data_IF_432618433440
#
_entry.id   IF_432618433440
#
_cell.length_a   1.000
_cell.length_b   1.000
_cell.length_c   1.000
_cell.angle_alpha   90.00
_cell.angle_beta   90.00
_cell.angle_gamma   90.00
#
_symmetry.space_group_name_H-M   'P 1'
#
loop_
_entity.id
_entity.type
_entity.pdbx_description
1 polymer ?
#
# COMPACT_ATOMS: atom_id res chain seq x y z
N UNK A 1 21.01 -2.88 -10.42
CA UNK A 1 21.12 -0.90 -9.78
C UNK A 1 20.03 -0.75 -9.75
N UNK A 2 19.48 -1.22 -8.62
CA UNK A 2 18.03 -0.35 -8.03
C UNK A 2 17.41 1.00 -8.41
N UNK A 3 16.25 1.09 -8.86
CA UNK A 3 15.75 2.28 -9.44
C UNK A 3 14.20 2.14 -9.05
N UNK A 4 13.48 3.02 -8.80
CA UNK A 4 12.00 3.15 -8.66
C UNK A 4 11.01 2.27 -9.04
N UNK A 5 11.93 1.84 -10.43
CA UNK A 5 10.95 0.99 -11.62
C UNK A 5 11.23 -0.59 -10.84
N UNK A 6 12.12 -0.62 -10.59
CA UNK A 6 12.70 -1.98 -9.74
C UNK A 6 11.13 -2.40 -8.74
N UNK A 7 11.33 -1.30 -7.50
CA UNK A 7 10.44 -0.90 -6.52
C UNK A 7 8.94 -1.20 -6.73
N UNK A 8 8.99 -0.77 -7.90
CA UNK A 8 7.31 -0.31 -8.58
C UNK A 8 6.87 -1.86 -8.83
N UNK A 9 7.89 -2.57 -9.93
CA UNK A 9 7.66 -4.10 -10.28
C UNK A 9 8.09 -4.93 -8.79
N UNK A 10 8.69 -4.72 -7.85
CA UNK A 10 8.76 -5.79 -6.82
C UNK A 10 6.96 -5.08 -5.92
N UNK A 11 6.90 -3.91 -5.75
CA UNK A 11 5.49 -3.83 -4.97
C UNK A 11 3.98 -4.73 -5.96
N UNK A 12 4.30 -4.52 -7.46
CA UNK A 12 3.77 -5.38 -7.90
C UNK A 12 3.21 -6.46 -7.45
N UNK A 13 4.37 -7.28 -7.59
CA UNK A 13 4.85 -8.83 -7.45
C UNK A 13 3.98 -9.12 -5.95
N UNK A 14 4.49 -8.20 -4.80
CA UNK A 14 4.06 -8.60 -3.75
C UNK A 14 2.76 -8.80 -3.62
N UNK A 15 1.90 -7.53 -4.03
CA UNK A 15 0.13 -7.55 -4.10
C UNK A 15 -0.05 -8.49 -5.11
N UNK A 16 0.20 -9.35 -6.19
CA UNK A 16 -0.02 -9.94 -6.70
C UNK A 16 0.40 -11.90 -6.04
N UNK A 17 0.91 -11.69 -5.27
CA UNK A 17 1.34 -12.88 -4.64
C UNK A 17 0.59 -12.60 -3.13
N UNK A 18 0.15 -11.60 -2.78
CA UNK A 18 -0.58 -11.51 -1.20
C UNK A 18 -1.76 -11.62 -1.57
N UNK A 19 -2.62 -13.04 -1.08
CA UNK A 19 -3.69 -13.32 -1.10
C UNK A 19 -5.49 -12.28 -0.86
N UNK A 20 -4.86 -10.96 0.15
CA UNK A 20 -5.91 -10.15 0.78
C UNK A 20 -5.96 -8.95 -0.42
N UNK A 21 -4.96 -9.22 -1.24
CA UNK A 21 -4.66 -7.65 -2.03
C UNK A 21 -6.04 -8.44 -3.34
N UNK A 22 -6.56 -6.94 -4.06
CA UNK A 22 -7.46 -7.37 -5.59
C UNK A 22 -7.07 -6.19 -6.55
N UNK A 23 -6.46 -5.08 -5.94
CA UNK A 23 -5.50 -3.85 -6.50
C UNK A 23 -4.50 -3.92 -6.55
N UNK A 24 -3.18 -3.04 -7.11
CA UNK A 24 -2.58 -1.99 -7.08
C UNK A 24 -2.32 -0.60 -7.70
N UNK A 25 -2.01 -0.02 -7.09
CA UNK A 25 -2.41 1.59 -8.06
C UNK A 25 -1.40 2.55 -7.53
N UNK A 26 -0.78 3.28 -8.48
CA UNK A 26 0.49 4.27 -8.72
C UNK A 26 0.15 5.44 -8.77
N UNK A 27 0.83 6.78 -7.85
CA UNK A 27 0.78 7.77 -8.39
C UNK A 27 -0.34 8.87 -7.41
N UNK A 28 -0.63 10.20 -7.51
CA UNK A 28 -1.18 10.94 -6.92
C UNK A 28 -2.43 10.16 -6.07
N UNK A 29 -2.58 10.11 -4.36
CA UNK A 29 -3.88 9.80 -4.36
C UNK A 29 -5.38 10.35 -4.30
N UNK A 30 -4.83 11.83 -4.69
CA UNK A 30 -6.51 12.40 -4.98
C UNK A 30 -7.04 12.18 -6.17
N UNK A 31 -6.50 11.45 -7.11
CA UNK A 31 -6.55 11.08 -8.70
C UNK A 31 -6.90 9.28 -8.61
N UNK A 32 -7.35 9.02 -7.57
CA UNK A 32 -7.13 7.09 -7.91
C UNK A 32 -8.39 7.02 -8.65
N UNK A 33 -8.32 6.41 -9.53
CA UNK A 33 -9.13 6.16 -10.66
C UNK A 33 -8.81 4.51 -11.56
N UNK A 34 -9.48 4.35 -12.22
CA UNK A 34 -9.02 2.99 -13.21
C UNK A 34 -8.23 3.07 -14.09
N UNK A 35 -7.34 4.55 -14.60
CA UNK A 35 -6.40 4.97 -15.41
C UNK A 35 -5.23 4.58 -14.75
N UNK A 36 -4.78 4.58 -13.44
CA UNK A 36 -3.52 4.26 -12.17
C UNK A 36 -3.50 3.13 -11.70
N UNK A 37 -4.47 2.37 -11.33
CA UNK A 37 -5.18 1.07 -10.69
C UNK A 37 -4.59 -0.10 -11.67
N UNK A 38 -4.20 -1.36 -11.31
CA UNK A 38 -4.13 -2.77 -11.93
C UNK A 38 -5.01 -3.79 -10.59
N UNK A 39 -6.31 -4.15 -11.51
CA UNK A 39 -7.14 -4.57 -10.94
C UNK A 39 -6.41 -6.05 -11.34
N UNK A 40 -5.59 -7.31 -10.22
CA UNK A 40 -4.70 -8.07 -10.10
C UNK A 40 -6.09 -9.11 -10.03
N UNK A 41 -7.47 -9.52 -10.04
CA UNK A 41 -7.99 -10.88 -9.63
C UNK A 41 -9.03 -10.38 -10.73
N UNK A 42 -9.36 -9.55 -11.55
CA UNK A 42 -10.44 -9.61 -12.25
C UNK A 42 -9.94 -8.57 -13.65
N UNK A 43 -10.82 -8.87 -14.52
CA UNK A 43 -10.37 -7.72 -16.26
C UNK A 43 -11.32 -6.72 -16.11
N UNK A 44 -11.98 -6.62 -14.97
CA UNK A 44 -13.46 -5.30 -15.11
C UNK A 44 -11.85 -4.11 -14.57
N UNK A 45 -12.21 -3.14 -15.58
CA UNK A 45 -11.55 -1.62 -15.85
C UNK A 45 -12.16 -0.71 -15.74
N UNK A 46 -13.49 -0.90 -15.65
CA UNK A 46 -14.44 0.42 -15.28
C UNK A 46 -15.27 0.86 -13.90
N UNK A 47 -13.95 -0.14 -12.63
CA UNK A 47 -14.27 0.23 -11.39
C UNK A 47 -12.87 -0.19 -10.80
N UNK A 48 -12.74 0.77 -9.44
CA UNK A 48 -11.37 -0.04 -8.20
C UNK A 48 -12.12 -1.06 -7.64
N UNK A 49 -11.49 -2.07 -7.58
CA UNK A 49 -11.52 -2.92 -6.82
C UNK A 49 -10.33 -3.07 -5.39
N UNK A 50 -11.12 -3.43 -4.14
CA UNK A 50 -10.59 -3.53 -2.98
C UNK A 50 -10.91 -4.82 -2.66
N UNK A 51 -9.53 -5.19 -1.52
CA UNK A 51 -8.59 -4.03 -0.89
C UNK A 51 -7.67 -3.72 -2.17
N UNK A 52 -7.03 -2.39 -1.89
CA UNK A 52 -6.54 -1.70 -2.36
C UNK A 52 -4.97 -1.36 -2.13
N UNK A 53 -3.68 -1.23 -2.92
CA UNK A 53 -2.28 -1.03 -2.25
C UNK A 53 -2.20 0.47 -3.00
N UNK A 54 -2.28 1.23 -2.71
CA UNK A 54 -2.02 2.41 -3.48
C UNK A 54 -0.54 3.10 -2.95
N UNK A 55 0.73 3.40 -3.96
CA UNK A 55 1.74 3.75 -3.85
C UNK A 55 1.89 5.27 -4.34
N UNK A 56 2.41 6.27 -3.83
CA UNK A 56 2.98 8.08 -4.23
C UNK A 56 4.26 8.02 -3.73
N UNK A 57 5.33 8.26 -5.10
CA UNK A 57 6.70 8.44 -4.85
C UNK A 57 6.84 9.86 -4.69
N UNK A 58 6.73 10.50 -3.21
CA UNK A 58 7.16 11.65 -3.00
C UNK A 58 8.28 12.67 -3.02
N UNK A 59 9.32 12.09 -2.50
CA UNK A 59 10.61 12.69 -2.66
C UNK A 59 11.91 11.86 -2.50
N UNK A 60 12.71 12.30 -3.31
CA UNK A 60 14.14 11.46 -3.42
C UNK A 60 15.15 12.34 -2.73
N UNK A 61 16.59 11.94 -1.83
CA UNK A 61 17.33 12.49 -1.29
C UNK A 61 18.55 11.46 -1.45
N UNK A 62 19.61 12.46 -1.77
CA UNK A 62 20.77 11.52 -2.38
C UNK A 62 21.46 11.83 -1.02
N UNK A 63 22.21 11.00 0.12
CA UNK A 63 23.30 10.99 0.70
C UNK A 63 24.50 10.11 -0.17
N UNK A 64 25.57 10.44 0.48
CA UNK A 64 26.64 9.90 0.40
C UNK A 64 26.84 8.03 -0.04
N UNK A 65 26.71 7.65 -1.13
CA UNK A 65 26.72 5.88 -1.31
C UNK A 65 25.28 5.87 -1.19
N UNK A 66 24.37 6.55 -1.01
CA UNK A 66 22.70 5.89 -1.06
C UNK A 66 21.58 6.96 -1.91
N UNK A 67 20.66 6.26 -2.14
CA UNK A 67 19.45 7.58 -2.29
C UNK A 67 18.26 7.03 -1.66
N UNK A 68 18.00 7.70 -0.77
CA UNK A 68 16.46 7.59 0.30
C UNK A 68 15.29 8.16 -1.31
N UNK A 69 14.81 7.09 -1.30
CA UNK A 69 13.44 7.33 -1.79
C UNK A 69 11.62 7.21 -0.86
N UNK A 70 11.35 8.60 -0.91
CA UNK A 70 10.48 8.60 0.85
C UNK A 70 9.08 8.03 -0.08
N UNK A 71 8.46 7.02 0.03
CA UNK A 71 7.29 7.00 -0.78
C UNK A 71 5.85 7.18 0.27
N UNK A 72 4.94 7.23 -0.29
CA UNK A 72 3.40 7.12 0.85
C UNK A 72 3.06 6.26 -0.01
N UNK A 73 2.77 5.08 1.32
CA UNK A 73 2.09 3.75 1.08
C UNK A 73 0.51 4.05 1.81
N UNK A 74 -0.39 3.40 0.81
CA UNK A 74 -1.90 3.55 1.28
C UNK A 74 -2.62 2.03 0.85
N UNK A 75 -3.24 1.25 2.28
CA UNK A 75 -4.06 0.25 2.12
C UNK A 75 -5.13 0.31 2.31
N UNK A 76 -6.24 0.38 1.34
CA UNK A 76 -7.80 0.29 2.10
C UNK A 76 -8.65 -0.62 1.51
N UNK A 77 -10.09 -0.50 2.44
CA UNK A 77 -10.89 -1.82 1.57
C UNK A 77 -11.97 -1.06 1.93
N UNK A 78 -13.23 -1.17 1.22
CA UNK A 78 -14.37 -1.20 1.62
C UNK A 78 -15.15 -1.15 2.84
N UNK A 79 -15.93 -0.12 3.61
CA UNK A 79 -16.40 -0.19 4.57
C UNK A 79 -18.08 -0.52 4.41
N UNK A 80 -18.32 -1.87 4.53
CA UNK A 80 -19.97 -2.13 4.25
C UNK A 80 -20.87 -2.11 5.63
N UNK A 81 -22.10 -1.48 4.91
CA UNK A 81 -22.90 -0.88 5.74
C UNK A 81 -23.26 -2.34 6.10
N UNK A 82 -23.80 -2.31 7.83
CA UNK A 82 -24.08 -3.60 7.92
C UNK A 82 -25.50 -3.40 8.54
N UNK A 83 -26.28 -2.31 8.49
CA UNK A 83 -27.51 -2.39 8.89
C UNK A 83 -28.52 -3.24 8.56
N UNK A 84 -29.08 -4.05 9.38
CA UNK A 84 -29.87 -5.00 8.88
C UNK A 84 -29.47 -6.44 9.19
N UNK A 85 -28.04 -6.44 9.61
CA UNK A 85 -27.69 -7.97 9.72
C UNK A 85 -27.96 -7.73 11.43
N UNK A 86 -28.54 -8.76 11.72
CA UNK A 86 -29.10 -9.88 13.39
C UNK A 86 -27.87 -9.88 14.37
N UNK A 87 -27.02 -9.11 14.88
CA UNK A 87 -25.82 -9.88 15.49
C UNK A 87 -26.91 -10.19 16.52
N UNK A 88 -27.74 -11.70 16.65
CA UNK A 88 -27.49 -12.14 17.76
C UNK A 88 -26.74 -12.99 18.81
N UNK A 89 -26.31 -12.53 19.46
CA UNK A 89 -25.12 -13.29 20.81
C UNK A 89 -26.05 -13.68 21.86
N UNK A 90 -26.15 -14.26 22.63
CA UNK A 90 -26.65 -15.07 23.37
C UNK A 90 -26.74 -14.30 24.64
N UNK A 91 -28.14 -13.35 24.83
CA UNK A 91 -28.35 -12.91 26.13
C UNK A 91 -27.71 -11.66 26.90
N UNK A 92 -27.33 -10.94 25.67
CA UNK A 92 -26.37 -10.03 26.32
C UNK A 92 -26.42 -8.81 25.27
N UNK A 93 -26.99 -7.71 26.07
CA UNK A 93 -27.05 -5.69 25.15
C UNK A 93 -25.58 -6.23 24.34
N UNK A 94 -25.67 -6.48 22.92
CA UNK A 94 -24.40 -6.24 22.20
C UNK A 94 -24.38 -4.52 21.59
N UNK A 95 -23.48 -3.89 21.44
CA UNK A 95 -23.61 -2.78 21.07
C UNK A 95 -23.78 -2.68 19.34
N UNK A 96 -24.64 -2.67 18.24
CA UNK A 96 -24.72 -2.99 17.20
C UNK A 96 -23.70 -2.17 16.14
N UNK A 97 -22.82 -2.66 15.71
CA UNK A 97 -21.61 -2.30 14.86
C UNK A 97 -22.89 -1.66 13.85
N UNK A 98 -22.40 -0.80 13.34
CA UNK A 98 -23.78 -0.55 12.06
C UNK A 98 -22.77 -0.37 10.83
N UNK A 99 -21.66 -0.90 11.03
CA UNK A 99 -20.45 -1.22 9.46
C UNK A 99 -18.83 -2.09 10.16
N UNK A 100 -18.36 -2.48 9.12
CA UNK A 100 -17.37 -3.46 9.66
C UNK A 100 -15.87 -2.83 9.42
N UNK A 101 -15.80 -1.20 9.82
CA UNK A 101 -14.52 -0.59 9.43
C UNK A 101 -13.51 -0.89 10.81
N UNK A 102 -14.01 -1.32 11.88
CA UNK A 102 -12.85 -1.76 12.68
C UNK A 102 -12.55 -3.34 12.12
N UNK A 103 -12.84 -4.29 11.38
CA UNK A 103 -12.56 -5.45 10.58
C UNK A 103 -11.68 -4.97 9.47
N UNK A 104 -11.82 -4.64 8.50
CA UNK A 104 -11.64 -3.50 7.14
C UNK A 104 -10.33 -2.91 7.98
N UNK A 105 -10.22 -2.28 9.40
CA UNK A 105 -9.19 -1.33 9.27
C UNK A 105 -7.69 -2.33 10.43
N UNK A 106 -8.06 -3.56 10.61
CA UNK A 106 -7.70 -4.63 11.26
C UNK A 106 -6.69 -5.14 10.16
N UNK A 107 -7.86 -5.71 9.30
CA UNK A 107 -7.02 -6.24 8.03
C UNK A 107 -5.98 -5.50 7.14
N UNK A 108 -6.29 -4.25 6.87
CA UNK A 108 -5.65 -3.27 6.39
C UNK A 108 -4.19 -3.01 6.78
N UNK A 109 -3.91 -3.23 8.27
CA UNK A 109 -3.20 -3.23 9.14
C UNK A 109 -2.52 -4.08 8.81
N UNK A 110 -2.41 -5.55 8.59
CA UNK A 110 -2.16 -6.70 8.80
C UNK A 110 -1.01 -6.79 7.62
N UNK A 111 -2.22 -5.97 6.35
CA UNK A 111 -1.34 -6.07 4.82
C UNK A 111 -0.17 -5.04 5.01
N UNK A 112 -0.58 -3.98 5.11
CA UNK A 112 1.12 -2.96 5.76
C UNK A 112 1.74 -3.85 6.21
N UNK A 113 1.78 -4.22 7.06
CA UNK A 113 2.45 -4.88 8.80
C UNK A 113 3.15 -5.88 7.57
N UNK A 114 2.32 -6.74 6.50
CA UNK A 114 3.46 -7.84 5.51
C UNK A 114 4.31 -7.24 4.96
N UNK A 115 3.73 -5.95 4.03
CA UNK A 115 4.48 -5.21 3.63
C UNK A 115 5.80 -5.06 3.32
N UNK A 116 5.64 -4.43 4.83
CA UNK A 116 6.96 -3.65 5.72
C UNK A 116 7.88 -4.54 5.69
N UNK A 117 7.43 -5.61 6.56
CA UNK A 117 8.25 -7.01 6.44
C UNK A 117 8.88 -7.64 5.15
N UNK A 118 7.90 -8.01 4.34
CA UNK A 118 8.70 -7.97 3.21
C UNK A 118 10.09 -7.07 2.38
N UNK A 119 9.65 -6.35 2.91
CA UNK A 119 10.51 -5.14 2.44
C UNK A 119 11.76 -5.13 2.93
N UNK A 120 11.72 -5.03 4.17
CA UNK A 120 12.63 -5.26 5.40
C UNK A 120 13.55 -6.48 5.21
N UNK A 121 13.59 -7.63 5.14
CA UNK A 121 14.01 -9.14 5.74
C UNK A 121 14.55 -9.76 4.30
N UNK A 122 14.11 -8.72 3.37
CA UNK A 122 14.78 -9.50 1.95
C UNK A 122 16.24 -9.60 1.74
N UNK A 123 16.68 -10.95 1.67
CA UNK A 123 18.27 -10.53 1.64
C UNK A 123 18.69 -10.26 0.01
N UNK A 124 17.99 -10.54 -0.72
CA UNK A 124 18.20 -10.93 -2.67
C UNK A 124 17.66 -9.58 -3.14
N UNK A 125 17.28 -8.73 -2.37
CA UNK A 125 16.72 -7.21 -2.46
C UNK A 125 18.02 -6.63 -2.22
N UNK A 126 18.56 -5.23 -3.82
CA UNK A 126 19.63 -4.28 -3.34
C UNK A 126 18.87 -3.11 -2.70
N UNK A 127 17.84 -3.16 -2.08
CA UNK A 127 17.89 -1.78 -1.20
C UNK A 127 16.50 -2.54 -0.10
N UNK A 128 16.30 -1.87 0.53
CA UNK A 128 15.22 -2.33 1.86
C UNK A 128 14.65 -1.04 2.78
N UNK A 129 13.63 -1.00 3.50
CA UNK A 129 13.39 0.20 4.08
C UNK A 129 14.00 0.78 5.31
N UNK A 130 14.25 1.73 5.52
CA UNK A 130 14.91 2.26 6.86
C UNK A 130 14.18 2.92 7.29
N UNK A 131 14.60 2.77 8.98
CA UNK A 131 13.85 3.77 10.01
C UNK A 131 12.48 2.68 10.13
N UNK A 132 11.93 3.97 11.43
CA UNK A 132 10.71 3.40 11.65
C UNK A 132 9.40 3.52 10.83
N UNK A 133 8.64 2.97 10.48
CA UNK A 133 7.06 3.06 9.77
C UNK A 133 6.60 3.18 10.54
N UNK A 134 5.64 4.39 10.57
CA UNK A 134 4.63 4.63 10.96
C UNK A 134 3.15 5.23 10.54
N UNK A 135 2.45 4.19 10.95
CA UNK A 135 0.87 4.46 9.93
C UNK A 135 0.10 5.24 10.67
N UNK A 136 -0.92 6.16 10.00
CA UNK A 136 -2.10 6.93 10.44
C UNK A 136 -3.43 6.13 9.79
N UNK A 137 -4.25 6.24 10.57
CA UNK A 137 -5.63 5.83 10.07
C UNK A 137 -6.06 6.83 9.61
N UNK A 138 -7.02 6.56 8.34
CA UNK A 138 -7.37 7.31 7.80
C UNK A 138 -9.11 6.71 7.57
N UNK A 139 -10.37 7.31 7.16
CA UNK A 139 -11.55 6.91 6.69
C UNK A 139 -12.10 8.23 6.04
N UNK A 140 -12.63 7.67 4.50
CA UNK A 140 -12.81 8.34 3.59
C UNK A 140 -14.36 8.31 3.36
N UNK A 141 -15.30 9.12 3.00
CA UNK A 141 -16.68 8.95 2.44
C UNK A 141 -16.91 9.87 1.27
N UNK A 142 -16.72 9.23 0.16
CA UNK A 142 -16.94 9.97 -1.10
C UNK A 142 -18.07 9.36 -1.25
N UNK A 143 -18.41 8.47 -2.69
CA UNK A 143 -19.00 7.76 -3.46
C UNK A 143 -19.16 6.53 -3.05
N UNK A 144 -18.17 5.80 -2.07
CA UNK A 144 -18.13 4.78 -1.70
C UNK A 144 -17.25 5.06 -0.32
N UNK A 145 -17.73 4.73 0.99
CA UNK A 145 -16.78 5.09 2.44
C UNK A 145 -16.04 3.41 2.58
N UNK A 146 -14.38 4.34 2.21
CA UNK A 146 -13.31 3.36 2.31
C UNK A 146 -12.87 3.94 3.48
N UNK A 147 -11.86 2.71 4.49
CA UNK A 147 -11.06 2.57 5.48
C UNK A 147 -10.06 2.22 5.34
N UNK A 148 -8.72 2.65 6.25
CA UNK A 148 -7.27 2.05 6.01
C UNK A 148 -6.76 2.32 6.45
N UNK A 149 -4.93 2.42 6.55
CA UNK A 149 -3.76 3.27 6.94
C UNK A 149 -3.11 3.67 5.89
N UNK A 150 -2.47 4.92 5.81
CA UNK A 150 -1.56 5.48 5.52
C UNK A 150 -0.15 5.16 5.97
N UNK A 151 0.59 5.14 5.44
CA UNK A 151 2.38 5.28 5.88
C UNK A 151 3.09 5.66 5.01
N UNK A 152 4.55 6.86 5.76
CA UNK A 152 5.37 7.02 5.17
C UNK A 152 6.96 6.30 5.24
N UNK A 153 7.22 5.66 4.05
CA UNK A 153 7.97 4.24 3.87
C UNK A 153 9.12 5.32 3.18
N UNK A 154 10.53 5.06 3.49
CA UNK A 154 11.73 5.48 2.64
C UNK A 154 12.80 4.17 2.33
N UNK A 155 12.59 4.29 1.03
CA UNK A 155 13.60 2.86 0.77
C UNK A 155 14.80 3.56 0.62
N UNK A 156 16.27 2.61 1.60
CA UNK A 156 17.34 2.97 1.00
C UNK A 156 17.50 2.39 -0.64
N UNK A 157 18.53 2.96 -1.17
CA UNK A 157 19.33 2.12 -2.56
C UNK A 157 20.29 2.47 -2.57
N UNK A 158 21.06 1.55 -2.30
CA UNK A 158 22.81 1.77 -2.16
C UNK A 158 23.06 1.98 -3.72
N UNK A 159 23.57 3.10 -3.76
CA UNK A 159 24.54 3.44 -4.78
C UNK A 159 26.39 3.44 -5.11
N UNK A 160 26.62 2.48 -5.33
CA UNK A 160 28.20 3.21 -6.33
C UNK A 160 28.46 3.97 -7.34
N UNK A 161 29.27 5.12 -7.57
CA UNK A 161 29.43 5.85 -8.42
C UNK A 161 30.19 5.13 -9.29
N UNK A 162 30.14 4.21 -10.49
CA UNK A 162 31.00 3.85 -11.28
C UNK A 162 31.08 4.66 -12.56
N UNK A 163 32.13 5.23 -12.43
CA UNK A 163 32.45 6.25 -13.63
C UNK A 163 32.58 5.49 -14.86
N UNK A 164 32.25 4.24 -15.63
CA UNK A 164 32.19 3.53 -16.57
C UNK A 164 31.13 3.37 -17.33
N UNK A 165 30.18 3.67 -15.75
CA UNK A 165 28.67 4.04 -16.89
C UNK A 165 28.22 5.53 -17.02
N UNK A 166 28.73 6.28 -16.93
CA UNK A 166 28.37 7.26 -17.22
C UNK A 166 28.27 7.54 -19.02
N UNK A 167 26.89 8.10 -19.22
CA UNK A 167 27.21 8.22 -20.90
C UNK A 167 27.41 9.46 -21.29
N UNK A 168 29.04 9.35 -21.60
CA UNK A 168 29.82 10.15 -22.37
C UNK A 168 28.89 10.96 -23.62
N UNK A 169 28.89 12.28 -24.07
CA UNK A 169 28.22 12.95 -25.33
C UNK A 169 28.88 12.44 -25.81
#
# INVERSE_FOLDING_TARGET
MSSWVTIKNDLIAFAESHLQLNAVGFGDPLAIGTDNVINLRTTDRDRVIYPLLFVDAQSASMPIGATNLTVSVLVMDMVADLRGVDATISGSVVYRWTDNEDEVLSDTLRIMQDLVAEFTDDPDRDYTITGAVSATRFVEARDDKVAGWQATVVFELPFSRNVCQIPTR
#
